data_IF_535040014640
#
_entry.id   IF_535040014640
#
_cell.length_a   1.000
_cell.length_b   1.000
_cell.length_c   1.000
_cell.angle_alpha   90.00
_cell.angle_beta   90.00
_cell.angle_gamma   90.00
#
_symmetry.space_group_name_H-M   'P 1'
#
loop_
_entity.id
_entity.type
_entity.pdbx_description
1 polymer ?
#
# COMPACT_ATOMS: atom_id res chain seq x y z
N UNK A 1 -3.83 -1.63 -15.65
CA UNK A 1 -5.00 -1.43 -16.36
C UNK A 1 -5.60 -0.36 -15.40
N UNK A 2 -5.57 1.25 -15.69
CA UNK A 2 -5.99 2.14 -15.27
C UNK A 2 -7.33 1.63 -15.22
N UNK A 3 -8.31 1.26 -14.00
CA UNK A 3 -9.80 1.24 -14.20
C UNK A 3 -10.50 3.09 -13.83
N UNK A 4 -10.29 3.44 -14.40
CA UNK A 4 -11.30 4.48 -14.37
C UNK A 4 -12.66 4.50 -14.20
N UNK A 5 -13.32 4.92 -12.62
CA UNK A 5 -14.80 4.72 -12.87
C UNK A 5 -15.53 5.87 -13.05
N UNK A 6 -15.59 5.68 -14.31
CA UNK A 6 -16.88 6.36 -14.99
C UNK A 6 -17.77 5.32 -14.61
N UNK A 7 -18.34 4.90 -13.86
CA UNK A 7 -19.69 4.17 -13.50
C UNK A 7 -20.30 4.95 -12.05
N UNK A 8 -21.42 5.63 -12.80
CA UNK A 8 -22.30 6.84 -12.33
C UNK A 8 -23.18 5.89 -11.26
N UNK A 9 -23.10 4.53 -11.16
CA UNK A 9 -23.67 3.99 -10.03
C UNK A 9 -22.83 3.47 -9.11
N UNK A 10 -21.32 4.11 -9.01
CA UNK A 10 -20.43 3.40 -7.70
C UNK A 10 -20.88 4.84 -6.83
N UNK A 11 -21.01 4.11 -5.47
CA UNK A 11 -20.98 4.95 -4.38
C UNK A 11 -19.91 6.07 -4.26
N UNK A 12 -18.92 5.92 -4.60
CA UNK A 12 -17.89 7.42 -4.50
C UNK A 12 -18.52 8.72 -5.52
N UNK A 13 -18.33 7.77 -6.67
CA UNK A 13 -19.01 8.70 -7.63
C UNK A 13 -19.81 9.34 -7.34
N UNK A 14 -21.50 8.10 -6.77
CA UNK A 14 -22.69 9.04 -6.31
C UNK A 14 -22.36 10.22 -5.46
N UNK A 15 -21.77 9.38 -4.14
CA UNK A 15 -21.24 10.66 -3.30
C UNK A 15 -20.51 12.06 -3.93
N UNK A 16 -19.80 11.80 -4.38
CA UNK A 16 -18.89 13.07 -4.94
C UNK A 16 -19.72 14.44 -5.73
N UNK A 17 -20.86 13.84 -6.76
CA UNK A 17 -21.96 14.57 -7.18
C UNK A 17 -22.86 15.03 -5.98
N UNK A 18 -23.57 14.81 -5.08
CA UNK A 18 -24.18 15.38 -4.26
C UNK A 18 -23.65 16.75 -3.58
N UNK A 19 -24.52 17.57 -4.15
CA UNK A 19 -23.96 19.51 -3.81
C UNK A 19 -25.17 19.97 -3.50
N UNK A 20 -26.50 19.27 -3.19
CA UNK A 20 -27.51 19.76 -2.81
C UNK A 20 -27.99 19.45 -1.03
N UNK A 21 -27.73 20.79 -0.28
CA UNK A 21 -28.62 20.34 0.88
C UNK A 21 -29.71 19.29 1.16
N UNK A 22 -30.72 19.17 0.35
CA UNK A 22 -31.87 18.72 0.70
C UNK A 22 -31.00 17.05 0.16
N UNK A 23 -30.28 16.91 -0.85
CA UNK A 23 -29.71 14.88 -0.98
C UNK A 23 -28.52 14.80 -0.20
N UNK A 24 -28.04 15.53 0.69
CA UNK A 24 -27.41 15.08 2.36
C UNK A 24 -28.16 14.94 3.11
N UNK A 25 -29.39 15.31 3.52
CA UNK A 25 -30.69 15.18 4.45
C UNK A 25 -30.98 13.56 4.20
N UNK A 26 -31.20 13.13 3.23
CA UNK A 26 -31.13 11.60 2.72
C UNK A 26 -30.30 10.58 3.56
N UNK A 27 -29.15 11.06 4.04
CA UNK A 27 -27.39 10.32 4.04
C UNK A 27 -27.21 9.86 5.97
N UNK A 28 -27.88 8.99 6.64
CA UNK A 28 -27.33 8.25 7.73
C UNK A 28 -26.05 8.51 8.34
N UNK A 29 -26.00 8.98 9.17
CA UNK A 29 -24.19 9.23 9.90
C UNK A 29 -24.03 8.52 10.52
N UNK A 30 -23.45 7.50 11.05
CA UNK A 30 -22.87 7.41 12.86
C UNK A 30 -21.51 7.81 12.86
N UNK A 31 -20.77 8.14 13.74
CA UNK A 31 -19.66 8.38 14.33
C UNK A 31 -18.34 7.64 15.37
N UNK A 32 -17.73 6.97 15.23
CA UNK A 32 -16.67 6.32 15.91
C UNK A 32 -15.48 6.81 16.17
N UNK A 33 -14.76 6.80 17.51
CA UNK A 33 -13.70 6.64 17.98
C UNK A 33 -13.28 4.93 18.07
N UNK A 34 -12.04 4.50 17.34
CA UNK A 34 -11.41 3.20 17.02
C UNK A 34 -10.09 3.62 18.06
N UNK A 35 -10.02 2.04 18.52
CA UNK A 35 -8.90 1.36 19.20
C UNK A 35 -8.81 0.45 19.16
N UNK A 36 -6.94 0.10 18.49
CA UNK A 36 -6.53 -1.05 18.27
C UNK A 36 -5.76 -1.43 19.62
N UNK A 37 -6.05 -2.94 20.12
CA UNK A 37 -5.75 -4.08 20.63
C UNK A 37 -4.98 -4.96 20.59
N UNK A 38 -3.84 -5.25 20.23
CA UNK A 38 -2.86 -6.20 19.74
C UNK A 38 -2.45 -7.18 20.92
N UNK A 39 -3.43 -7.54 22.11
CA UNK A 39 -3.13 -8.57 22.98
C UNK A 39 -4.35 -8.86 23.37
N UNK A 40 -5.62 -8.40 22.87
CA UNK A 40 -6.66 -8.69 23.49
C UNK A 40 -7.74 -9.51 22.44
N UNK A 41 -8.61 -10.45 23.29
CA UNK A 41 -9.41 -10.76 22.64
C UNK A 41 -10.45 -10.34 21.42
N UNK A 42 -10.75 -8.83 22.03
CA UNK A 42 -11.16 -8.24 21.05
C UNK A 42 -10.10 -6.61 20.62
N UNK A 43 -9.76 -7.32 19.33
CA UNK A 43 -8.49 -6.55 18.24
C UNK A 43 -8.96 -5.28 18.36
N UNK A 44 -10.32 -4.76 17.99
CA UNK A 44 -10.74 -3.39 18.37
C UNK A 44 -11.60 -3.29 18.69
N UNK A 45 -11.55 -1.98 19.18
CA UNK A 45 -13.07 -1.47 20.13
C UNK A 45 -12.92 -0.13 19.70
N UNK A 46 -14.57 -0.58 19.80
CA UNK A 46 -14.91 1.19 19.05
C UNK A 46 -15.82 2.11 19.96
N UNK A 47 -15.76 3.39 19.99
CA UNK A 47 -16.99 3.72 21.03
C UNK A 47 -17.68 4.54 20.02
N UNK A 48 -19.05 4.11 19.95
CA UNK A 48 -20.25 5.70 19.27
C UNK A 48 -20.42 6.53 19.85
N UNK A 49 -20.60 7.61 18.83
CA UNK A 49 -21.10 9.24 19.76
C UNK A 49 -22.24 9.66 19.02
N UNK A 50 -22.88 10.34 19.70
CA UNK A 50 -24.48 10.80 19.18
C UNK A 50 -24.09 12.23 18.56
N UNK A 51 -24.07 12.50 17.49
CA UNK A 51 -24.23 13.70 16.61
C UNK A 51 -25.22 14.53 16.65
N UNK A 52 -24.85 16.02 17.54
CA UNK A 52 -26.26 17.19 17.31
C UNK A 52 -26.30 17.11 15.69
N UNK A 53 -27.25 17.61 15.06
CA UNK A 53 -28.01 17.83 14.11
C UNK A 53 -27.07 19.04 12.75
N UNK A 54 -26.65 19.71 13.54
CA UNK A 54 -26.17 20.71 13.39
C UNK A 54 -24.01 19.78 12.88
N UNK A 55 -23.83 19.03 13.54
CA UNK A 55 -23.00 18.32 13.68
C UNK A 55 -22.66 17.53 12.41
N UNK A 56 -23.99 16.88 12.24
CA UNK A 56 -24.17 15.57 11.53
C UNK A 56 -24.06 16.11 9.80
N UNK A 57 -24.60 17.61 9.87
CA UNK A 57 -24.82 18.00 8.61
C UNK A 57 -23.32 19.18 8.05
N UNK A 58 -22.83 19.50 8.67
CA UNK A 58 -21.43 20.00 8.97
C UNK A 58 -20.44 18.56 8.24
N UNK A 59 -20.85 17.34 8.86
CA UNK A 59 -19.60 15.91 9.03
C UNK A 59 -20.11 15.89 7.01
N UNK A 60 -21.55 15.56 6.86
CA UNK A 60 -22.31 15.24 5.71
C UNK A 60 -21.15 16.23 4.47
N UNK A 61 -21.19 17.46 4.70
CA UNK A 61 -20.48 18.38 3.39
C UNK A 61 -18.79 18.28 3.94
N UNK A 62 -17.89 17.01 4.44
CA UNK A 62 -17.09 17.16 5.13
C UNK A 62 -16.52 15.99 4.32
N UNK A 63 -17.35 14.90 4.45
CA UNK A 63 -17.32 13.78 3.80
C UNK A 63 -17.21 14.15 2.10
N UNK A 64 -18.08 14.82 1.55
CA UNK A 64 -18.66 14.65 0.24
C UNK A 64 -17.08 15.84 -0.24
N UNK A 65 -16.50 16.84 0.59
CA UNK A 65 -15.72 17.69 -0.13
C UNK A 65 -13.82 17.00 -0.24
N UNK A 66 -14.10 15.53 0.86
CA UNK A 66 -13.10 15.11 1.06
C UNK A 66 -12.91 14.09 -0.15
N UNK A 67 -13.90 13.48 -0.09
CA UNK A 67 -14.26 12.32 -1.64
C UNK A 67 -13.87 12.94 -3.10
N UNK A 68 -14.70 14.42 -3.08
CA UNK A 68 -14.38 15.18 -4.02
C UNK A 68 -12.44 15.38 -4.63
N UNK A 69 -11.81 15.85 -3.10
CA UNK A 69 -10.69 16.00 -3.30
C UNK A 69 -9.32 14.56 -3.62
N UNK A 70 -10.26 13.08 -3.61
CA UNK A 70 -9.41 11.52 -4.12
C UNK A 70 -9.67 12.12 -5.51
N UNK A 71 -10.65 12.76 -5.91
CA UNK A 71 -10.82 12.82 -7.67
C UNK A 71 -9.56 13.69 -8.34
N UNK A 72 -8.87 13.38 -9.25
CA UNK A 72 -8.21 14.17 -10.11
C UNK A 72 -8.83 14.41 -11.30
N UNK A 73 -8.63 15.89 -11.37
CA UNK A 73 -8.14 16.59 -12.25
C UNK A 73 -8.33 17.04 -13.58
N UNK A 74 -9.41 16.68 -14.70
CA UNK A 74 -8.66 16.51 -16.17
C UNK A 74 -8.62 17.77 -17.02
N UNK A 75 -7.76 17.96 -18.10
CA UNK A 75 -7.85 19.32 -18.80
C UNK A 75 -9.03 19.41 -19.03
N UNK A 76 -10.12 19.00 -19.76
CA UNK A 76 -11.47 19.59 -19.60
C UNK A 76 -12.65 20.18 -18.31
N UNK A 77 -11.43 19.81 -17.59
CA UNK A 77 -12.30 20.62 -16.04
C UNK A 77 -13.14 19.37 -15.41
N UNK A 78 -13.25 18.48 -16.12
CA UNK A 78 -13.78 17.01 -15.04
C UNK A 78 -12.91 16.41 -14.04
N UNK A 79 -14.14 15.72 -12.92
CA UNK A 79 -12.78 15.28 -12.30
C UNK A 79 -13.34 13.42 -12.15
N UNK A 80 -12.54 12.91 -12.44
CA UNK A 80 -12.82 11.37 -11.96
C UNK A 80 -12.00 10.49 -11.05
N UNK A 81 -12.14 9.57 -10.63
CA UNK A 81 -11.42 9.02 -9.87
C UNK A 81 -10.58 8.01 -10.47
N UNK A 82 -9.03 8.10 -10.48
CA UNK A 82 -7.76 7.01 -10.84
C UNK A 82 -8.22 6.11 -9.52
N UNK A 83 -8.02 4.53 -10.03
CA UNK A 83 -8.34 4.03 -9.70
C UNK A 83 -7.19 2.60 -9.79
N UNK A 84 -6.10 2.20 -9.07
CA UNK A 84 -5.05 0.87 -9.31
C UNK A 84 -5.68 -0.13 -8.32
N UNK A 85 -5.33 -1.03 -9.16
CA UNK A 85 -5.08 -2.26 -7.85
C UNK A 85 -4.20 -2.31 -6.98
N UNK A 86 -3.86 -2.45 -5.64
CA UNK A 86 -3.04 -2.06 -4.25
C UNK A 86 -1.94 -3.39 -5.12
N UNK A 87 -0.86 -2.99 -4.85
CA UNK A 87 0.07 -3.79 -4.50
C UNK A 87 1.08 -2.89 -3.60
N UNK A 88 2.14 -3.85 -3.38
CA UNK A 88 2.86 -3.66 -2.03
C UNK A 88 4.10 -2.54 -2.64
N UNK A 89 4.02 -2.55 -4.19
CA UNK A 89 5.59 -1.49 -4.73
C UNK A 89 4.41 0.23 -5.13
N UNK A 90 2.87 0.04 -4.56
CA UNK A 90 2.41 1.53 -5.01
C UNK A 90 3.48 2.91 -3.94
N UNK A 91 3.89 3.66 -4.71
CA UNK A 91 4.97 4.67 -4.21
C UNK A 91 4.20 5.88 -3.91
N UNK A 92 3.26 5.98 -5.05
CA UNK A 92 2.66 7.35 -5.43
C UNK A 92 1.56 7.60 -4.83
N UNK A 93 0.67 8.02 -4.44
CA UNK A 93 -0.84 8.98 -4.10
C UNK A 93 -1.40 9.21 -5.22
N UNK A 94 -1.34 9.38 -6.29
CA UNK A 94 -2.02 10.31 -7.02
C UNK A 94 -3.45 9.51 -7.39
N UNK A 95 -3.30 8.44 -6.97
CA UNK A 95 -4.60 7.67 -7.23
C UNK A 95 -4.93 6.72 -6.00
N UNK A 96 -5.79 6.45 -5.78
CA UNK A 96 -6.74 5.02 -4.93
C UNK A 96 -5.99 4.01 -5.24
N UNK A 97 -5.61 3.38 -4.42
CA UNK A 97 -5.38 2.14 -4.54
C UNK A 97 -6.45 1.22 -3.64
N UNK A 98 -6.74 0.13 -5.05
CA UNK A 98 -8.19 -0.84 -4.77
C UNK A 98 -7.38 -1.98 -4.23
N UNK A 99 -8.12 -2.63 -2.78
CA UNK A 99 -8.05 -3.67 -2.43
C UNK A 99 -8.91 -4.81 -2.03
N UNK A 100 -9.32 -5.98 -2.93
CA UNK A 100 -10.10 -6.32 -1.97
C UNK A 100 -10.09 -7.34 -1.08
N UNK A 101 -10.72 -7.71 0.14
CA UNK A 101 -10.89 -8.20 0.72
C UNK A 101 -10.83 -9.69 0.87
N UNK A 102 -10.99 -10.69 0.07
CA UNK A 102 -11.40 -12.17 -0.29
C UNK A 102 -11.02 -12.83 1.38
N UNK A 103 -11.23 -13.98 1.85
CA UNK A 103 -10.86 -14.82 2.61
C UNK A 103 -9.69 -15.49 2.36
N UNK A 104 -9.37 -15.37 1.44
CA UNK A 104 -7.73 -16.12 0.72
C UNK A 104 -6.65 -15.09 1.17
N UNK A 105 -7.22 -13.78 1.36
CA UNK A 105 -6.27 -13.08 1.75
C UNK A 105 -5.57 -12.61 3.39
N UNK A 106 -6.43 -13.54 4.14
CA UNK A 106 -6.46 -14.18 5.50
C UNK A 106 -6.09 -13.01 6.03
N UNK A 107 -5.12 -12.57 6.92
CA UNK A 107 -5.10 -11.81 7.72
C UNK A 107 -6.40 -10.41 7.81
N UNK A 108 -5.98 -9.38 6.67
CA UNK A 108 -6.47 -8.50 6.61
C UNK A 108 -8.01 -8.58 6.02
N UNK A 109 -8.70 -9.96 5.80
CA UNK A 109 -10.16 -10.08 5.92
C UNK A 109 -10.42 -10.21 6.96
N UNK A 110 -9.60 -11.02 8.15
CA UNK A 110 -9.87 -11.36 9.57
C UNK A 110 -9.76 -9.74 10.17
N UNK A 111 -9.22 -9.28 9.95
CA UNK A 111 -9.10 -8.29 10.23
C UNK A 111 -10.26 -6.87 10.27
N UNK A 112 -10.91 -6.94 9.02
CA UNK A 112 -11.71 -6.31 8.34
C UNK A 112 -13.13 -6.91 9.29
N UNK A 113 -13.51 -7.84 9.40
CA UNK A 113 -14.43 -8.78 9.99
C UNK A 113 -14.36 -8.31 11.89
N UNK A 114 -13.60 -8.25 12.46
CA UNK A 114 -12.83 -8.04 13.63
C UNK A 114 -13.74 -6.28 13.73
N UNK A 115 -12.82 -5.85 13.25
CA UNK A 115 -13.33 -3.99 12.95
C UNK A 115 -14.97 -3.95 12.91
N UNK A 116 -16.27 -4.57 11.74
CA UNK A 116 -17.44 -4.53 11.53
C UNK A 116 -17.67 -4.81 12.57
N UNK A 117 -17.59 -5.94 13.57
CA UNK A 117 -17.26 -6.21 14.58
C UNK A 117 -18.27 -5.46 15.68
N UNK A 118 -16.71 -4.75 16.00
CA UNK A 118 -16.24 -3.85 17.12
C UNK A 118 -17.37 -2.51 16.64
N UNK A 119 -17.38 -1.89 15.26
CA UNK A 119 -18.52 -0.88 14.79
C UNK A 119 -20.19 -1.66 15.14
N UNK A 120 -20.42 -2.95 15.06
CA UNK A 120 -21.79 -3.24 15.04
C UNK A 120 -22.06 -3.06 16.85
N UNK A 121 -20.37 -3.17 17.74
CA UNK A 121 -21.10 -3.69 18.89
C UNK A 121 -20.00 -2.29 19.96
N UNK A 122 -20.56 -1.24 19.64
CA UNK A 122 -19.58 -0.22 20.42
C UNK A 122 -19.66 -0.55 21.82
N UNK A 123 -18.19 0.05 22.32
CA UNK A 123 -18.14 -0.15 23.65
C UNK A 123 -18.38 1.16 24.70
N UNK A 124 -19.34 1.38 25.53
CA UNK A 124 -19.57 3.01 26.14
C UNK A 124 -18.69 3.32 27.06
N UNK A 125 -17.70 2.22 27.51
CA UNK A 125 -16.75 2.24 28.51
C UNK A 125 -15.35 2.59 27.84
N UNK A 126 -15.18 2.68 26.57
CA UNK A 126 -13.95 3.20 26.00
C UNK A 126 -13.00 4.44 26.03
N UNK A 127 -12.54 4.41 26.79
CA UNK A 127 -12.01 5.91 27.17
C UNK A 127 -11.48 6.59 25.64
N UNK A 128 -12.15 7.82 25.25
CA UNK A 128 -11.52 8.51 23.58
C UNK A 128 -10.48 8.71 23.31
N UNK A 129 -9.80 8.94 24.91
CA UNK A 129 -7.96 9.89 24.53
C UNK A 129 -7.29 8.84 23.96
N UNK A 130 -7.32 7.59 24.36
CA UNK A 130 -6.71 6.38 23.75
C UNK A 130 -7.30 5.71 22.49
N UNK A 131 -7.60 6.14 21.57
CA UNK A 131 -8.45 5.91 20.35
C UNK A 131 -7.20 6.49 19.41
N UNK A 132 -7.05 5.64 18.37
CA UNK A 132 -5.74 6.04 17.58
C UNK A 132 -6.52 6.60 15.99
N UNK A 133 -8.14 6.42 15.74
CA UNK A 133 -8.76 6.21 14.46
C UNK A 133 -10.51 6.95 14.58
N UNK A 134 -10.58 7.86 13.57
CA UNK A 134 -11.98 8.16 13.82
C UNK A 134 -12.78 7.33 12.03
N UNK A 135 -13.71 6.84 12.81
CA UNK A 135 -14.67 6.64 11.44
C UNK A 135 -16.13 7.26 11.56
N UNK A 136 -16.11 7.64 10.42
CA UNK A 136 -17.66 8.37 10.08
C UNK A 136 -18.39 7.58 9.27
N UNK A 137 -19.84 6.67 9.51
CA UNK A 137 -19.85 5.22 8.71
C UNK A 137 -21.15 6.06 8.34
N UNK A 138 -21.26 6.34 6.99
CA UNK A 138 -22.58 6.30 6.17
C UNK A 138 -23.59 5.33 5.15
N UNK A 139 -24.77 5.82 5.07
CA UNK A 139 -25.56 4.46 4.58
C UNK A 139 -25.92 5.20 2.92
N UNK A 140 -25.56 4.76 1.96
CA UNK A 140 -25.98 5.51 0.83
C UNK A 140 -26.47 4.37 -0.20
N UNK A 141 -28.14 4.19 -0.95
CA UNK A 141 -28.60 3.13 -1.51
C UNK A 141 -29.13 1.74 -0.87
N UNK A 142 -28.09 2.17 0.49
CA UNK A 142 -28.60 -0.05 1.42
C UNK A 142 -27.63 -0.01 1.29
N UNK A 143 -26.02 0.70 1.40
CA UNK A 143 -25.03 0.14 1.24
C UNK A 143 -24.10 0.87 1.65
N UNK A 144 -23.08 0.74 2.77
CA UNK A 144 -22.34 0.70 4.01
C UNK A 144 -20.75 1.53 3.84
N UNK A 145 -20.36 2.62 4.12
CA UNK A 145 -19.44 2.91 3.77
C UNK A 145 -18.98 3.79 4.69
N UNK A 146 -17.82 2.84 5.02
CA UNK A 146 -17.16 3.39 6.25
C UNK A 146 -15.09 4.66 6.03
N UNK A 147 -15.43 5.29 6.46
CA UNK A 147 -14.66 6.95 5.99
C UNK A 147 -13.51 6.39 7.88
N UNK A 148 -12.32 6.01 6.95
CA UNK A 148 -11.00 6.23 8.45
C UNK A 148 -10.30 7.26 7.75
N UNK A 149 -9.99 8.39 9.47
CA UNK A 149 -9.32 9.49 9.53
C UNK A 149 -8.28 9.23 10.58
N UNK A 150 -7.44 9.44 10.56
CA UNK A 150 -6.04 9.35 11.24
C UNK A 150 -6.01 10.36 12.32
N UNK A 151 -6.09 10.00 13.67
CA UNK A 151 -5.82 10.36 15.03
C UNK A 151 -4.53 10.37 15.49
N UNK A 152 -3.81 11.82 15.51
CA UNK A 152 -2.54 11.43 16.32
C UNK A 152 -2.65 11.53 18.11
N UNK A 153 -2.42 9.97 18.49
CA UNK A 153 -2.52 10.38 19.85
C UNK A 153 -2.30 11.56 20.77
N UNK A 154 -3.08 12.22 21.13
CA UNK A 154 -2.71 13.23 21.81
C UNK A 154 -1.31 12.44 22.82
N UNK A 155 0.19 13.15 22.81
CA UNK A 155 1.26 13.07 23.33
C UNK A 155 0.60 13.70 24.81
N UNK A 156 0.12 12.85 25.46
CA UNK A 156 0.28 12.93 27.06
C UNK A 156 -0.22 14.85 27.83
N UNK A 157 -1.03 14.55 28.46
CA UNK A 157 -1.50 15.39 29.51
C UNK A 157 -1.06 16.87 30.09
N UNK A 158 0.16 16.78 29.49
CA UNK A 158 1.35 17.94 29.84
C UNK A 158 0.81 19.79 29.15
N UNK A 159 -0.05 19.44 27.66
CA UNK A 159 -0.10 20.27 26.99
C UNK A 159 -1.53 21.04 27.09
N UNK A 160 -1.43 21.82 28.37
CA UNK A 160 -3.11 22.57 28.60
C UNK A 160 -3.50 23.42 26.77
N UNK A 161 -4.49 23.11 26.43
CA UNK A 161 -4.95 23.66 25.20
C UNK A 161 -5.92 24.93 25.51
N UNK A 162 -5.50 25.87 24.87
CA UNK A 162 -6.22 26.58 25.25
C UNK A 162 -7.40 27.05 23.61
N UNK A 163 -8.85 27.34 24.29
CA UNK A 163 -10.05 27.53 23.49
C UNK A 163 -10.04 29.43 23.54
N UNK A 164 -10.53 29.70 22.59
CA UNK A 164 -10.98 31.49 22.45
C UNK A 164 -12.86 31.45 23.18
N UNK A 165 -12.92 31.83 24.87
CA UNK A 165 -14.16 32.14 25.14
C UNK A 165 -14.65 33.21 24.75
N UNK A 166 -16.37 33.21 24.54
CA UNK A 166 -16.90 34.15 23.57
C UNK A 166 -16.93 35.62 24.34
N UNK A 167 -15.79 35.64 25.35
CA UNK A 167 -15.22 37.14 26.14
C UNK A 167 -14.49 37.83 24.78
N UNK A 168 -13.68 36.78 24.01
CA UNK A 168 -12.49 37.31 23.27
C UNK A 168 -11.34 36.64 24.15
N UNK A 169 -11.51 36.45 25.53
CA UNK A 169 -10.13 36.02 26.30
C UNK A 169 -9.76 34.78 25.77
N UNK A 170 -8.41 34.23 25.84
CA UNK A 170 -7.87 32.79 25.98
C UNK A 170 -8.03 31.94 27.41
N UNK A 171 -8.74 30.95 27.22
CA UNK A 171 -8.90 30.00 28.72
C UNK A 171 -8.27 28.86 28.60
N UNK A 172 -8.36 28.04 28.84
CA UNK A 172 -8.08 26.55 29.05
C UNK A 172 -9.52 25.70 28.74
N UNK A 173 -8.97 24.79 27.73
CA UNK A 173 -9.88 23.87 27.19
C UNK A 173 -10.23 23.09 28.49
N UNK A 174 -12.10 23.36 29.13
CA UNK A 174 -11.92 22.88 30.22
C UNK A 174 -12.89 21.36 29.73
N UNK A 175 -12.81 20.83 28.21
CA UNK A 175 -13.66 19.82 27.91
C UNK A 175 -12.71 18.99 26.94
N UNK A 176 -12.77 17.76 26.80
CA UNK A 176 -12.03 17.15 25.69
C UNK A 176 -12.51 17.42 24.43
N UNK A 177 -11.77 17.82 23.57
CA UNK A 177 -12.18 18.40 22.09
C UNK A 177 -11.37 16.77 21.08
N UNK A 178 -12.81 16.62 20.52
CA UNK A 178 -12.27 15.56 19.75
C UNK A 178 -11.60 16.85 18.53
N UNK A 179 -10.63 16.42 17.71
CA UNK A 179 -10.33 17.24 16.43
C UNK A 179 -10.86 16.36 15.01
N UNK A 180 -11.34 16.06 14.16
CA UNK A 180 -11.45 15.19 12.97
C UNK A 180 -10.45 15.66 11.72
N UNK A 181 -9.96 13.96 11.80
CA UNK A 181 -8.50 14.58 11.08
C UNK A 181 -8.81 15.02 9.97
N UNK A 182 -8.23 15.70 9.04
CA UNK A 182 -8.36 16.47 7.95
C UNK A 182 -8.67 15.94 6.68
N UNK A 183 -7.93 14.70 6.40
CA UNK A 183 -8.08 13.73 5.39
C UNK A 183 -8.33 12.40 5.61
N UNK A 184 -9.34 12.07 4.58
CA UNK A 184 -9.90 10.10 4.08
C UNK A 184 -8.59 9.43 4.00
N UNK A 185 -8.51 8.60 4.86
CA UNK A 185 -6.63 7.75 4.75
C UNK A 185 -7.31 6.35 3.82
N UNK A 186 -8.44 6.22 4.18
CA UNK A 186 -8.79 4.98 3.47
C UNK A 186 -10.41 4.75 3.61
N UNK A 187 -11.24 3.87 2.55
CA UNK A 187 -12.45 4.02 2.62
C UNK A 187 -12.70 2.34 2.67
N UNK A 188 -13.34 1.71 3.61
CA UNK A 188 -14.14 0.39 3.28
C UNK A 188 -15.65 0.60 2.43
N UNK A 189 -15.51 -0.25 1.68
CA UNK A 189 -17.12 -0.57 1.04
C UNK A 189 -17.11 -2.24 1.09
N UNK A 190 -17.74 -2.67 1.71
CA UNK A 190 -18.14 -4.20 1.70
C UNK A 190 -17.04 -4.65 1.52
N UNK A 191 -16.61 -5.45 1.15
CA UNK A 191 -15.47 -6.26 0.59
C UNK A 191 -14.03 -5.26 -0.12
N UNK A 192 -14.46 -4.06 -0.14
CA UNK A 192 -13.51 -3.43 -1.09
C UNK A 192 -12.93 -2.44 0.17
N UNK A 193 -11.12 -1.63 0.16
CA UNK A 193 -10.94 -1.07 0.52
C UNK A 193 -10.04 0.01 -0.63
N UNK A 194 -10.51 1.09 -0.42
CA UNK A 194 -10.16 2.24 -1.41
C UNK A 194 -8.95 2.92 -0.46
N UNK A 195 -8.20 3.03 -0.84
CA UNK A 195 -6.58 3.57 0.27
C UNK A 195 -6.23 4.57 -0.87
N UNK A 196 -5.83 5.81 -0.11
CA UNK A 196 -5.44 6.79 -0.24
C UNK A 196 -4.21 7.14 0.61
N UNK A 197 -3.65 6.22 1.66
CA UNK A 197 -2.68 6.56 2.49
C UNK A 197 -2.66 4.91 3.06
N UNK A 198 -1.67 4.43 2.23
CA UNK A 198 -0.99 3.29 3.20
C UNK A 198 -0.67 2.88 4.19
N UNK A 199 0.23 4.08 4.85
CA UNK A 199 0.67 3.35 5.94
C UNK A 199 -0.37 3.52 7.31
N UNK A 200 -1.11 4.11 7.35
CA UNK A 200 -2.49 4.54 7.99
C UNK A 200 -3.40 2.94 7.51
N UNK A 201 -3.64 2.45 6.23
CA UNK A 201 -3.99 1.09 6.19
C UNK A 201 -3.00 -0.07 6.57
N UNK A 202 -2.16 -0.17 6.24
CA UNK A 202 -1.39 -1.13 6.86
C UNK A 202 -1.06 -0.87 8.49
N UNK A 203 -0.94 0.19 9.07
CA UNK A 203 -1.11 0.46 10.72
C UNK A 203 -2.74 -0.35 11.51
N UNK A 204 -3.92 0.10 10.37
CA UNK A 204 -5.18 -0.61 10.44
C UNK A 204 -5.05 -1.86 10.68
N UNK A 205 -5.38 -2.90 9.79
CA UNK A 205 -5.13 -3.87 9.29
C UNK A 205 -4.11 -5.23 9.10
N UNK A 206 -2.83 -4.60 10.66
CA UNK A 206 -1.70 -5.12 10.37
C UNK A 206 -1.04 -5.76 9.40
N UNK A 207 -1.34 -5.02 8.37
CA UNK A 207 -0.93 -5.10 6.54
C UNK A 207 1.16 -5.03 6.90
N UNK A 208 1.47 -4.24 7.58
CA UNK A 208 2.73 -4.62 7.55
C UNK A 208 3.17 -5.78 7.98
N UNK A 209 3.00 -6.29 9.20
CA UNK A 209 3.11 -7.64 9.39
C UNK A 209 3.44 -8.71 8.64
N UNK A 210 2.05 -8.79 8.32
CA UNK A 210 1.78 -9.51 6.68
C UNK A 210 2.87 -9.52 5.64
N UNK A 211 3.03 -8.31 5.60
CA UNK A 211 3.87 -7.58 4.33
C UNK A 211 5.64 -8.46 4.71
N UNK A 212 5.62 -8.66 5.88
CA UNK A 212 7.02 -8.65 6.73
C UNK A 212 7.45 -10.40 6.67
N UNK A 213 6.50 -10.74 7.17
CA UNK A 213 6.41 -12.67 6.88
C UNK A 213 6.58 -12.84 5.40
N UNK A 214 5.55 -12.29 4.54
CA UNK A 214 5.84 -12.82 3.30
C UNK A 214 7.37 -12.39 2.82
N UNK A 215 7.98 -11.28 3.30
CA UNK A 215 9.59 -11.21 2.95
C UNK A 215 10.49 -12.27 3.69
N UNK A 216 10.08 -12.47 4.78
CA UNK A 216 11.24 -13.21 5.50
C UNK A 216 10.76 -14.86 4.74
N UNK A 217 9.60 -14.87 4.17
CA UNK A 217 9.52 -16.45 3.87
C UNK A 217 9.49 -16.62 2.37
N UNK A 218 10.00 -15.18 1.46
CA UNK A 218 10.68 -15.31 0.28
C UNK A 218 11.79 -15.16 0.49
N UNK A 219 12.58 -14.84 1.15
CA UNK A 219 14.14 -14.47 1.22
C UNK A 219 14.59 -15.67 1.60
N UNK A 220 14.02 -16.37 2.75
CA UNK A 220 14.20 -18.17 2.50
C UNK A 220 14.21 -18.50 1.69
N UNK A 221 13.22 -18.57 0.62
CA UNK A 221 12.85 -19.65 -0.19
C UNK A 221 13.95 -19.30 -1.10
N UNK A 222 14.20 -17.85 -1.82
CA UNK A 222 15.53 -17.79 -2.85
C UNK A 222 16.64 -17.91 -2.41
N UNK A 223 17.32 -17.83 -1.29
CA UNK A 223 18.20 -18.30 -0.79
C UNK A 223 18.78 -19.80 -0.53
N UNK A 224 17.55 -20.67 -0.54
CA UNK A 224 17.60 -21.93 -0.36
C UNK A 224 17.52 -23.11 -2.29
N UNK A 225 17.31 -21.83 -3.16
CA UNK A 225 17.62 -22.24 -3.99
C UNK A 225 18.64 -22.52 -4.70
N UNK A 226 18.82 -23.59 -5.53
CA UNK A 226 20.24 -24.63 -5.81
C UNK A 226 21.33 -23.67 -6.27
N UNK A 227 20.73 -22.19 -6.95
CA UNK A 227 22.15 -21.94 -7.94
C UNK A 227 22.74 -20.45 -5.99
N UNK A 228 22.01 -20.38 -5.40
CA UNK A 228 22.21 -19.90 -3.63
C UNK A 228 23.52 -20.57 -3.38
N UNK A 229 24.64 -21.61 -3.98
CA UNK A 229 25.68 -22.29 -3.33
C UNK A 229 26.73 -21.08 -3.39
N UNK A 230 26.55 -20.41 -1.76
CA UNK A 230 27.34 -19.88 -1.45
C UNK A 230 27.82 -19.81 0.17
N UNK A 231 28.64 -19.28 0.93
CA UNK A 231 29.47 -19.60 1.82
C UNK A 231 28.44 -18.98 3.30
N UNK A 232 28.39 -19.61 3.78
CA UNK A 232 27.59 -19.42 5.42
C UNK A 232 27.58 -17.89 5.66
N UNK A 233 28.96 -17.24 5.23
CA UNK A 233 29.07 -15.65 5.99
C UNK A 233 28.47 -15.00 4.73
N UNK A 234 28.21 -15.02 3.56
CA UNK A 234 27.81 -14.23 2.94
C UNK A 234 26.41 -14.51 2.47
N UNK A 235 25.92 -15.58 2.93
CA UNK A 235 24.67 -15.85 2.59
C UNK A 235 23.44 -14.95 4.20
N UNK A 236 24.45 -15.04 5.34
CA UNK A 236 23.98 -14.35 6.36
C UNK A 236 23.99 -12.92 5.94
N UNK A 237 25.21 -12.35 5.34
CA UNK A 237 25.32 -10.85 4.80
C UNK A 237 24.57 -10.48 3.61
N UNK A 238 24.21 -11.47 2.57
CA UNK A 238 22.91 -10.98 2.06
C UNK A 238 21.87 -10.98 2.63
N UNK A 239 21.24 -11.86 3.50
CA UNK A 239 19.97 -11.51 3.87
C UNK A 239 19.53 -10.26 5.18
N UNK A 240 20.84 -9.91 5.79
CA UNK A 240 21.34 -8.82 6.51
C UNK A 240 21.04 -7.41 5.74
N UNK A 241 21.61 -7.50 4.57
CA UNK A 241 21.66 -6.40 3.82
C UNK A 241 20.21 -6.18 3.33
N UNK A 242 19.33 -7.13 2.62
CA UNK A 242 17.94 -6.94 2.55
C UNK A 242 16.97 -7.36 3.47
N UNK A 243 17.43 -7.12 4.79
CA UNK A 243 16.93 -6.78 5.83
C UNK A 243 16.25 -5.24 5.89
N UNK A 244 16.79 -4.68 4.95
CA UNK A 244 16.45 -2.97 4.67
C UNK A 244 15.10 -3.06 4.64
N UNK A 245 14.56 -1.73 5.42
CA UNK A 245 12.77 -1.39 4.69
C UNK A 245 12.79 -1.35 3.13
N UNK A 246 13.63 -0.73 2.58
CA UNK A 246 13.79 -0.23 0.88
C UNK A 246 13.31 -1.71 0.30
N UNK A 247 13.82 -2.91 0.32
CA UNK A 247 13.80 -4.17 -0.26
C UNK A 247 12.31 -5.26 0.23
N UNK A 248 11.98 -4.57 1.42
CA UNK A 248 11.11 -5.12 2.01
C UNK A 248 9.73 -5.61 0.99
N UNK A 249 9.30 -4.46 0.38
CA UNK A 249 8.23 -4.82 -0.39
C UNK A 249 8.71 -5.57 -1.32
N UNK A 250 9.86 -5.32 -2.57
CA UNK A 250 10.26 -6.30 -3.80
C UNK A 250 10.23 -7.48 -3.17
N UNK A 251 10.54 -7.73 -1.61
CA UNK A 251 11.16 -9.16 -1.56
C UNK A 251 9.48 -9.92 -1.48
N UNK A 252 8.10 -9.37 -0.29
CA UNK A 252 7.27 -9.66 -0.25
C UNK A 252 6.15 -10.00 -1.20
N UNK A 253 6.94 -9.29 -2.59
CA UNK A 253 5.56 -9.13 -3.89
C UNK A 253 6.06 -10.76 -4.49
N UNK A 254 7.35 -11.25 -4.15
CA UNK A 254 8.00 -12.58 -5.10
C UNK A 254 7.24 -13.75 -4.69
N UNK A 255 6.04 -14.10 -5.48
CA UNK A 255 5.36 -15.37 -5.53
C UNK A 255 5.95 -16.24 -5.89
N UNK A 256 5.50 -17.82 -5.34
CA UNK A 256 6.04 -19.55 -5.67
C UNK A 256 6.16 -19.44 -7.01
N UNK A 257 5.36 -18.84 -7.73
CA UNK A 257 5.27 -19.13 -9.53
C UNK A 257 6.52 -18.27 -9.92
N UNK A 258 6.98 -17.45 -9.41
CA UNK A 258 8.04 -16.68 -9.99
C UNK A 258 9.26 -17.14 -9.40
N UNK A 259 9.87 -17.91 -8.02
CA UNK A 259 10.60 -18.65 -8.02
C UNK A 259 10.82 -19.58 -8.34
N UNK A 260 9.90 -20.21 -8.90
CA UNK A 260 9.82 -21.27 -10.01
C UNK A 260 10.53 -21.01 -11.11
N UNK A 261 9.82 -20.24 -11.95
CA UNK A 261 10.42 -19.31 -13.13
C UNK A 261 11.39 -19.24 -13.08
N UNK A 262 12.02 -18.38 -11.43
CA UNK A 262 13.61 -18.23 -11.64
C UNK A 262 14.12 -19.51 -11.67
N UNK A 263 14.05 -20.59 -11.03
CA UNK A 263 14.59 -21.72 -11.01
C UNK A 263 14.83 -22.33 -12.46
N UNK A 264 13.80 -22.62 -12.97
CA UNK A 264 13.84 -22.88 -14.69
C UNK A 264 14.75 -22.51 -15.13
N UNK A 265 14.48 -20.46 -15.39
CA UNK A 265 15.41 -20.15 -16.39
C UNK A 265 16.63 -19.16 -15.80
N UNK A 266 17.13 -20.07 -14.60
CA UNK A 266 18.44 -19.28 -14.38
C UNK A 266 19.85 -19.75 -15.45
N UNK A 267 20.13 -20.52 -15.39
CA UNK A 267 20.83 -21.55 -16.56
C UNK A 267 20.77 -20.49 -17.87
N UNK A 268 20.01 -20.35 -18.42
CA UNK A 268 19.55 -19.83 -19.66
C UNK A 268 20.10 -18.55 -19.80
N UNK A 269 19.24 -17.51 -18.32
CA UNK A 269 20.04 -16.06 -18.45
C UNK A 269 21.25 -15.87 -18.04
N UNK A 270 22.37 -16.93 -17.44
CA UNK A 270 23.61 -16.81 -17.39
C UNK A 270 24.01 -16.94 -18.82
N UNK A 271 23.06 -17.52 -19.62
CA UNK A 271 24.13 -18.04 -21.16
C UNK A 271 23.68 -16.58 -21.82
N UNK A 272 22.69 -16.09 -21.79
CA UNK A 272 22.19 -14.94 -22.31
C UNK A 272 23.61 -13.62 -22.19
N UNK A 273 23.45 -13.71 -20.63
CA UNK A 273 24.63 -12.68 -19.87
C UNK A 273 26.07 -12.89 -20.33
N UNK A 274 26.12 -14.34 -20.47
CA UNK A 274 27.52 -14.31 -21.47
C UNK A 274 27.90 -14.31 -22.49
N UNK A 275 26.67 -14.19 -23.38
CA UNK A 275 26.58 -13.64 -24.70
C UNK A 275 26.47 -12.01 -24.45
N UNK A 276 26.16 -11.26 -24.09
CA UNK A 276 25.98 -10.01 -24.03
C UNK A 276 27.33 -9.60 -23.63
N UNK A 277 28.12 -10.01 -22.82
CA UNK A 277 29.72 -9.66 -22.94
C UNK A 277 30.51 -10.45 -23.84
N UNK A 278 30.61 -10.99 -23.96
CA UNK A 278 31.17 -11.63 -25.41
C UNK A 278 30.89 -10.45 -26.50
N UNK A 279 29.93 -9.99 -26.47
CA UNK A 279 29.80 -9.13 -28.09
C UNK A 279 29.97 -7.44 -27.93
N UNK A 280 30.65 -7.60 -26.70
CA UNK A 280 31.09 -5.58 -26.04
C UNK A 280 32.46 -5.15 -27.55
N UNK A 281 31.81 -4.36 -28.15
CA UNK A 281 32.68 -3.59 -29.70
C UNK A 281 34.23 -3.80 -28.95
N UNK A 282 34.96 -3.75 -29.90
CA UNK A 282 36.52 -3.67 -29.70
C UNK A 282 36.93 -2.11 -29.37
N UNK A 283 36.02 -1.25 -30.24
CA UNK A 283 36.39 0.51 -30.18
C UNK A 283 35.77 0.85 -29.25
N UNK A 284 36.69 1.93 -28.36
CA UNK A 284 36.33 2.48 -27.21
C UNK A 284 35.15 3.04 -26.89
N UNK A 285 34.59 3.71 -27.89
CA UNK A 285 33.28 4.69 -27.96
C UNK A 285 32.10 3.75 -28.72
N UNK A 286 32.01 2.50 -28.68
CA UNK A 286 31.02 1.82 -29.53
C UNK A 286 31.14 1.17 -27.95
N UNK A 287 32.21 0.63 -27.22
CA UNK A 287 31.80 -0.38 -25.93
C UNK A 287 31.14 0.07 -24.78
N UNK A 288 31.83 1.49 -24.90
CA UNK A 288 31.03 2.64 -23.93
C UNK A 288 29.41 2.54 -24.07
N UNK A 289 29.17 3.42 -25.05
CA UNK A 289 27.61 2.96 -25.51
C UNK A 289 26.74 1.47 -25.62
N UNK A 290 27.64 0.51 -25.85
CA UNK A 290 27.15 -0.64 -25.48
C UNK A 290 27.12 -0.81 -24.02
N UNK A 291 28.07 -1.02 -23.46
CA UNK A 291 27.95 -0.73 -21.99
C UNK A 291 26.58 -0.37 -21.11
N UNK A 292 26.30 1.46 -21.85
CA UNK A 292 25.69 1.74 -21.55
C UNK A 292 24.10 1.38 -21.49
N UNK A 293 23.95 0.82 -22.78
CA UNK A 293 22.73 0.31 -23.02
C UNK A 293 22.41 -0.63 -22.56
N UNK A 294 23.41 -1.56 -21.81
CA UNK A 294 22.93 -3.26 -20.62
C UNK A 294 23.25 -2.36 -19.38
N UNK A 295 22.89 -1.52 -18.55
CA UNK A 295 23.76 -0.68 -17.74
C UNK A 295 22.88 -1.47 -16.03
N UNK A 296 22.25 -1.94 -16.03
CA UNK A 296 21.53 -2.67 -15.06
C UNK A 296 21.90 -4.31 -14.95
N UNK A 297 22.66 -4.71 -16.51
CA UNK A 297 22.98 -6.23 -16.33
C UNK A 297 24.98 -6.18 -16.50
N UNK A 298 25.42 -5.10 -16.73
CA UNK A 298 26.42 -4.68 -16.71
C UNK A 298 27.03 -4.69 -14.86
N UNK A 299 25.98 -4.46 -14.03
CA UNK A 299 25.81 -4.24 -12.44
C UNK A 299 25.95 -5.40 -12.33
N UNK A 300 24.80 -6.34 -12.51
CA UNK A 300 24.52 -7.69 -12.20
C UNK A 300 25.67 -8.68 -12.29
N UNK A 301 26.54 -8.61 -13.34
CA UNK A 301 27.57 -9.38 -13.28
C UNK A 301 28.63 -9.92 -11.99
N UNK A 302 28.64 -8.64 -11.11
CA UNK A 302 28.97 -8.63 -10.07
C UNK A 302 28.48 -9.64 -9.06
N UNK A 303 27.68 -10.26 -8.89
CA UNK A 303 26.86 -11.09 -8.29
C UNK A 303 26.47 -12.27 -9.45
N UNK A 304 27.26 -12.74 -10.49
CA UNK A 304 26.71 -14.02 -11.06
C UNK A 304 28.21 -14.36 -11.10
N UNK A 305 28.76 -15.66 -10.69
CA UNK A 305 29.24 -16.63 -11.37
C UNK A 305 28.66 -16.89 -12.69
N UNK A 306 28.89 -16.57 -13.45
CA UNK A 306 28.53 -17.16 -15.13
C UNK A 306 28.58 -18.83 -15.13
N UNK A 307 30.08 -18.73 -14.88
CA UNK A 307 30.90 -20.27 -15.08
C UNK A 307 30.11 -21.29 -14.44
N UNK A 308 29.77 -20.88 -13.19
CA UNK A 308 29.08 -22.32 -12.88
C UNK A 308 27.67 -22.32 -12.34
N UNK A 309 27.39 -21.03 -13.21
CA UNK A 309 25.88 -20.72 -13.14
C UNK A 309 25.01 -20.18 -11.40
N UNK A 310 26.04 -19.76 -10.66
CA UNK A 310 25.45 -19.44 -9.70
C UNK A 310 25.77 -18.13 -8.72
N UNK A 311 25.11 -17.35 -7.60
CA UNK A 311 24.82 -16.09 -7.19
C UNK A 311 25.91 -16.45 -6.39
N UNK A 312 26.33 -15.16 -6.21
CA UNK A 312 27.42 -14.78 -5.32
C UNK A 312 27.59 -13.35 -4.84
N UNK A 313 28.02 -13.04 -3.57
CA UNK A 313 27.48 -11.83 -2.59
C UNK A 313 28.83 -11.29 -2.47
N UNK A 314 29.58 -9.81 -3.25
CA UNK A 314 30.55 -9.28 -3.03
C UNK A 314 30.50 -8.34 -1.79
N UNK A 315 31.40 -8.13 -1.28
CA UNK A 315 31.92 -7.28 -0.21
C UNK A 315 31.52 -5.75 -0.65
N UNK A 316 30.50 -4.94 0.55
CA UNK A 316 30.16 -3.90 0.06
C UNK A 316 29.55 -3.14 -1.12
N UNK A 317 28.61 -4.25 -1.72
CA UNK A 317 27.64 -4.53 -2.53
C UNK A 317 26.61 -3.77 -1.96
N UNK A 318 25.43 -3.63 -2.73
CA UNK A 318 24.14 -3.47 -2.57
C UNK A 318 23.55 -4.42 -3.29
N UNK A 319 22.29 -5.33 -2.94
CA UNK A 319 21.70 -6.20 -3.43
C UNK A 319 20.57 -5.72 -4.44
N UNK A 320 20.46 -4.98 -4.40
CA UNK A 320 19.41 -3.97 -5.42
C UNK A 320 19.39 -4.47 -6.74
N UNK A 321 20.18 -4.56 -7.56
CA UNK A 321 20.23 -5.17 -8.97
C UNK A 321 19.66 -6.64 -8.92
N UNK A 322 20.63 -7.18 -8.12
CA UNK A 322 19.93 -8.83 -8.05
C UNK A 322 18.73 -9.00 -7.27
N UNK A 323 17.87 -7.96 -6.21
CA UNK A 323 16.73 -8.37 -6.02
C UNK A 323 15.25 -8.31 -7.69
N UNK A 324 16.32 -6.84 -8.07
CA UNK A 324 15.62 -6.33 -9.13
C UNK A 324 15.52 -7.56 -10.22
N UNK A 325 16.33 -8.34 -10.63
CA UNK A 325 16.74 -9.86 -11.75
C UNK A 325 15.72 -10.48 -10.91
N UNK A 326 15.48 -11.21 -9.54
CA UNK A 326 14.54 -12.02 -8.84
C UNK A 326 13.24 -11.60 -8.97
N UNK A 327 12.78 -10.10 -9.30
CA UNK A 327 12.12 -9.50 -9.10
C UNK A 327 11.41 -9.37 -10.62
N UNK A 328 12.08 -9.89 -11.90
CA UNK A 328 12.09 -9.66 -13.38
C UNK A 328 11.61 -8.59 -13.76
N UNK A 329 12.24 -7.19 -13.25
CA UNK A 329 12.00 -5.53 -13.04
C UNK A 329 13.49 -5.15 -13.74
N UNK A 330 14.05 -6.26 -14.60
CA UNK A 330 15.09 -5.63 -15.53
C UNK A 330 14.41 -5.66 -16.93
N UNK A 331 14.00 -4.66 -17.61
CA UNK A 331 13.45 -3.97 -18.90
C UNK A 331 13.89 -3.85 -19.65
N UNK A 332 14.01 -3.95 -21.27
CA UNK A 332 13.91 -3.68 -22.14
C UNK A 332 12.97 -2.74 -23.31
N UNK A 333 14.10 -1.43 -22.87
CA UNK A 333 13.03 -0.43 -23.76
C UNK A 333 12.49 -1.20 -25.40
N UNK A 334 10.94 -0.56 -25.64
CA UNK A 334 11.00 -1.22 -27.42
C UNK A 334 11.32 -0.31 -28.13
N UNK A 335 11.77 1.07 -27.99
CA UNK A 335 12.38 2.05 -28.59
C UNK A 335 13.70 2.15 -28.68
N UNK A 336 14.26 2.41 -27.55
CA UNK A 336 15.96 2.38 -27.40
C UNK A 336 16.67 1.22 -27.39
N UNK A 337 15.96 0.13 -26.98
CA UNK A 337 16.87 -0.77 -26.87
C UNK A 337 17.57 -1.19 -25.32
N UNK A 338 17.25 0.07 -24.50
CA UNK A 338 18.36 0.47 -23.36
C UNK A 338 17.56 -0.55 -22.39
N UNK A 339 18.00 -1.00 -21.52
CA UNK A 339 18.01 -1.97 -20.52
C UNK A 339 17.91 -0.88 -19.35
N UNK A 340 16.67 -0.86 -18.39
CA UNK A 340 16.63 -0.47 -17.46
C UNK A 340 15.80 -0.72 -16.26
N UNK A 341 15.56 -0.77 -15.17
CA UNK A 341 14.61 -1.08 -13.72
C UNK A 341 13.41 -0.64 -13.75
N UNK A 342 12.56 -1.54 -13.36
CA UNK A 342 11.22 -0.51 -13.24
C UNK A 342 10.81 -0.91 -11.86
N UNK A 343 10.07 0.09 -11.51
CA UNK A 343 9.24 -0.25 -10.05
C UNK A 343 8.20 -1.01 -9.82
N UNK A 344 7.82 -1.34 -11.55
CA UNK A 344 6.30 -2.42 -11.20
C UNK A 344 6.67 -2.67 -12.50
N UNK A 345 6.16 -4.44 -12.23
CA UNK A 345 5.81 -5.26 -13.92
C UNK A 345 4.41 -5.32 -13.36
N UNK A 346 3.24 -4.97 -14.17
CA UNK A 346 1.69 -5.24 -14.12
C UNK A 346 1.86 -6.84 -14.50
N UNK A 347 1.84 -7.96 -13.86
CA UNK A 347 1.54 -9.21 -14.39
C UNK A 347 0.04 -9.68 -14.17
N UNK A 348 -1.12 -8.53 -13.53
CA UNK A 348 -2.33 -8.99 -14.09
C UNK A 348 -2.88 -9.38 -15.39
N UNK A 349 -2.12 -9.85 -16.47
CA UNK A 349 -2.87 -10.58 -17.66
C UNK A 349 -2.48 -11.83 -17.63
N UNK A 350 -2.35 -12.59 -16.57
CA UNK A 350 -1.84 -13.96 -16.32
C UNK A 350 -3.08 -14.57 -15.14
N UNK A 351 -3.75 -13.79 -15.10
CA UNK A 351 -5.32 -15.03 -13.57
C UNK A 351 -6.69 -15.16 -14.68
N UNK A 352 -6.52 -14.40 -15.79
CA UNK A 352 -7.87 -14.46 -16.30
C UNK A 352 -8.58 -16.07 -17.08
N UNK A 353 -6.91 -16.88 -17.37
CA UNK A 353 -7.27 -17.71 -18.20
C UNK A 353 -6.96 -19.07 -17.55
N UNK A 354 -7.64 -19.45 -16.02
CA UNK A 354 -7.29 -20.33 -15.57
C UNK A 354 -8.89 -20.64 -14.79
N UNK A 355 -9.74 -19.93 -14.98
CA UNK A 355 -11.37 -20.46 -15.09
C UNK A 355 -12.12 -20.29 -16.53
N UNK A 356 -11.50 -20.79 -17.31
CA UNK A 356 -12.45 -21.21 -18.53
C UNK A 356 -13.15 -22.80 -19.05
#
# INVERSE_FOLDING_TARGET
>A
MNLGINDRNHPLTRLSCLSASEELRGIDLAFFLLRKQKESDRYYRAKEFALSEEVGEWLKRQIVQEVRRLQIKEEDGSRRFEIGEYHLEVKKRDRLARLKLEKEIGLPYERKTALLRALANPDPLLDPAKTEFQIVQTELDGKRLHFFFYRKPKQSASRKRLAFGRSGELDFAKEELVELGGNIEFILWDNELYISRLDTFENVFDYRDHVLKAKEHNLEAITSLPFFEMEKADKDRFKRDCGAFFYTRTLAQMGSKQLEAIERSFGERCGELRMIRKRVPTHPERAEEYRRMYAPLWELYDFLDLERERVVYPEGRRPTVLLHFFADKIVQSFLTKEFGLTDSIDHTQEQESDHA
#
